data_IF_245293380438
#
_entry.id   IF_245293380438
#
_cell.length_a   1.000
_cell.length_b   1.000
_cell.length_c   1.000
_cell.angle_alpha   90.00
_cell.angle_beta   90.00
_cell.angle_gamma   90.00
#
_symmetry.space_group_name_H-M   'P 1'
#
loop_
_entity.id
_entity.type
_entity.pdbx_description
1 polymer ?
#
# COMPACT_ATOMS: atom_id res chain seq x y z
N UNK A 1 0.68 9.12 31.06
CA UNK A 1 1.20 8.82 29.66
C UNK A 1 1.92 10.06 28.79
N UNK A 2 2.93 10.00 28.11
CA UNK A 2 3.38 11.61 27.07
C UNK A 2 4.72 10.77 25.95
N UNK A 3 4.15 11.58 24.92
CA UNK A 3 5.30 10.90 24.05
C UNK A 3 6.76 11.95 24.31
N UNK A 4 7.81 10.98 24.19
CA UNK A 4 9.04 11.16 24.24
C UNK A 4 10.23 11.50 23.66
N UNK A 5 9.81 10.60 22.11
CA UNK A 5 10.61 10.97 20.94
C UNK A 5 9.68 10.40 19.86
N UNK A 6 10.49 10.87 18.98
CA UNK A 6 9.87 9.94 17.15
C UNK A 6 11.35 9.90 16.87
N UNK A 7 11.59 8.61 16.33
CA UNK A 7 12.59 7.94 15.65
C UNK A 7 11.80 7.17 14.42
N UNK A 8 13.05 7.18 13.12
CA UNK A 8 12.67 7.08 11.52
C UNK A 8 13.74 6.06 11.72
N UNK A 9 13.43 4.98 10.59
CA UNK A 9 13.96 3.78 10.43
C UNK A 9 14.14 3.52 8.85
N UNK A 10 15.05 3.84 8.38
CA UNK A 10 14.93 3.44 6.51
C UNK A 10 15.35 2.04 6.34
N UNK A 11 14.70 1.02 5.98
CA UNK A 11 15.16 0.00 5.77
C UNK A 11 15.29 -0.45 4.09
N UNK A 12 16.63 -1.03 3.62
CA UNK A 12 16.80 -1.43 2.12
C UNK A 12 16.00 -3.03 1.85
N UNK A 13 14.88 -3.14 1.07
CA UNK A 13 14.09 -3.71 0.90
C UNK A 13 13.90 -3.82 -0.91
N UNK A 14 15.29 -4.05 -1.26
CA UNK A 14 15.46 -3.78 -2.89
C UNK A 14 14.83 -3.32 -3.91
N UNK A 15 13.55 -3.35 -3.94
CA UNK A 15 12.63 -2.67 -5.04
C UNK A 15 12.53 -1.34 -4.48
N UNK A 16 12.03 -1.57 -3.21
CA UNK A 16 11.26 -0.09 -2.78
C UNK A 16 12.01 0.07 -1.17
N UNK A 17 12.60 0.51 -0.90
CA UNK A 17 13.09 1.04 0.54
C UNK A 17 12.04 1.37 1.65
N UNK A 18 11.82 1.36 2.85
CA UNK A 18 10.39 1.17 4.00
C UNK A 18 11.14 1.91 4.72
N UNK A 19 10.04 3.04 5.02
CA UNK A 19 10.27 3.68 6.09
C UNK A 19 9.27 3.91 7.31
N UNK A 20 10.11 2.67 8.72
CA UNK A 20 9.27 2.78 9.58
C UNK A 20 9.27 4.40 10.63
N UNK A 21 8.44 4.46 11.09
CA UNK A 21 8.44 5.49 12.29
C UNK A 21 7.65 4.67 13.98
N UNK A 22 8.83 4.79 14.62
CA UNK A 22 8.32 5.08 16.52
C UNK A 22 8.28 5.91 17.01
N UNK A 23 7.28 5.69 17.97
CA UNK A 23 7.00 6.88 18.62
C UNK A 23 7.58 6.32 19.98
N UNK A 24 8.27 6.75 20.83
CA UNK A 24 8.16 5.98 22.61
C UNK A 24 7.25 7.26 22.95
N UNK A 25 7.12 6.57 24.44
CA UNK A 25 6.37 7.26 25.58
C UNK A 25 7.31 7.29 26.49
N UNK A 26 6.88 7.50 27.86
CA UNK A 26 7.58 7.91 29.02
C UNK A 26 7.26 6.49 29.74
N UNK A 27 6.19 5.65 29.36
CA UNK A 27 6.65 4.09 29.83
C UNK A 27 7.46 3.19 29.49
N UNK A 28 8.26 2.64 29.84
CA UNK A 28 9.01 1.37 29.76
C UNK A 28 8.36 0.62 28.82
N UNK A 29 8.97 -0.04 27.65
CA UNK A 29 8.31 -0.90 26.79
C UNK A 29 6.98 -0.44 25.65
N UNK A 30 6.38 0.83 26.06
CA UNK A 30 5.46 1.19 25.65
C UNK A 30 5.57 2.35 24.25
N UNK A 31 5.43 1.30 23.17
CA UNK A 31 5.53 2.46 22.34
C UNK A 31 5.30 2.02 21.04
N UNK A 32 4.85 2.68 19.54
CA UNK A 32 4.29 2.65 18.53
C UNK A 32 4.71 2.53 17.47
N UNK A 33 5.02 1.70 16.27
CA UNK A 33 5.14 1.49 14.82
C UNK A 33 3.79 2.06 14.18
N UNK A 34 4.64 3.01 13.12
CA UNK A 34 4.26 3.24 11.79
C UNK A 34 4.72 3.09 10.85
N UNK A 35 4.42 3.71 9.40
CA UNK A 35 5.08 2.85 8.29
C UNK A 35 4.69 4.17 7.29
N UNK A 36 5.83 5.00 7.14
CA UNK A 36 5.81 6.44 6.14
C UNK A 36 6.26 6.16 4.69
N UNK A 37 6.26 5.14 4.47
CA UNK A 37 7.15 4.42 3.56
C UNK A 37 6.36 5.22 2.09
N UNK A 38 7.18 6.46 1.16
CA UNK A 38 7.47 7.05 0.02
C UNK A 38 8.44 6.33 -0.99
N UNK A 39 8.04 6.36 -2.05
CA UNK A 39 8.75 5.78 -3.60
C UNK A 39 9.55 7.07 -3.79
N UNK A 40 11.12 6.63 -3.52
CA UNK A 40 12.31 7.69 -3.48
C UNK A 40 12.45 8.64 -2.95
N UNK A 41 11.73 8.98 -2.04
CA UNK A 41 11.39 10.19 -0.87
C UNK A 41 11.78 9.85 0.59
N UNK A 42 12.08 9.13 0.74
CA UNK A 42 12.07 8.03 1.70
C UNK A 42 13.12 9.21 3.13
N UNK A 43 14.15 9.54 2.19
CA UNK A 43 14.92 10.39 3.99
C UNK A 43 13.93 11.35 3.53
N UNK A 44 13.29 11.97 3.03
CA UNK A 44 12.32 13.18 3.14
C UNK A 44 11.23 12.98 4.03
N UNK A 45 10.66 11.63 3.66
CA UNK A 45 9.60 11.60 4.33
C UNK A 45 9.92 11.42 5.91
N UNK A 46 11.30 10.76 6.00
CA UNK A 46 11.89 10.32 7.35
C UNK A 46 12.16 11.72 8.07
N UNK A 47 12.38 12.97 7.57
CA UNK A 47 12.78 13.85 7.74
C UNK A 47 11.54 14.89 8.62
N UNK A 48 10.10 14.33 7.35
CA UNK A 48 9.12 15.39 7.93
C UNK A 48 8.65 14.16 9.03
N UNK A 49 8.41 13.22 9.25
CA UNK A 49 8.46 12.77 10.92
C UNK A 49 9.04 13.05 11.64
N UNK A 50 10.65 13.59 11.79
CA UNK A 50 10.89 14.15 13.06
C UNK A 50 10.72 15.64 13.39
N UNK A 51 10.32 16.61 12.60
CA UNK A 51 10.32 17.78 11.90
C UNK A 51 8.79 17.99 12.67
N UNK A 52 8.34 17.02 12.89
CA UNK A 52 6.36 16.52 13.70
C UNK A 52 6.82 16.80 14.96
N UNK A 53 8.08 15.88 15.65
CA UNK A 53 8.29 15.71 17.21
C UNK A 53 8.29 16.75 18.22
N UNK A 54 8.63 18.38 17.38
CA UNK A 54 8.17 19.40 18.53
C UNK A 54 7.24 19.60 18.26
N UNK A 55 5.97 19.10 17.80
CA UNK A 55 4.74 19.12 18.44
C UNK A 55 4.47 18.31 19.16
N UNK A 56 4.66 17.05 19.15
CA UNK A 56 4.40 16.24 20.13
C UNK A 56 4.61 15.64 21.05
N UNK A 57 6.11 16.09 21.07
CA UNK A 57 6.64 15.78 22.64
C UNK A 57 6.07 16.15 24.04
N UNK A 58 5.57 15.43 24.56
CA UNK A 58 4.93 15.80 25.98
C UNK A 58 3.36 15.82 25.79
N UNK A 59 3.28 15.71 24.99
CA UNK A 59 1.68 15.02 24.68
C UNK A 59 1.29 13.66 24.74
N UNK A 60 -0.44 13.67 25.12
CA UNK A 60 -0.57 12.21 25.64
C UNK A 60 -0.95 11.45 24.46
N UNK A 61 -0.55 10.43 23.68
CA UNK A 61 -0.60 9.34 22.45
C UNK A 61 -2.03 9.20 22.62
N UNK A 62 -3.26 9.39 24.01
CA UNK A 62 -4.20 8.94 23.15
C UNK A 62 -5.19 10.02 22.48
N UNK A 63 -4.60 11.10 22.12
CA UNK A 63 -5.62 12.30 22.16
C UNK A 63 -5.29 12.19 20.28
N UNK A 64 -5.48 11.31 19.50
CA UNK A 64 -5.08 10.60 18.57
C UNK A 64 -5.98 12.12 17.15
N UNK A 65 -6.85 12.30 17.26
CA UNK A 65 -7.45 13.13 16.57
C UNK A 65 -6.97 14.61 17.05
N UNK A 66 -6.73 14.75 17.99
CA UNK A 66 -6.44 16.36 18.22
C UNK A 66 -4.96 16.29 18.19
N UNK A 67 -3.84 15.39 17.79
CA UNK A 67 -2.72 15.31 17.31
C UNK A 67 -2.92 15.18 15.78
N UNK A 68 -3.68 14.62 15.26
CA UNK A 68 -3.65 14.24 13.81
C UNK A 68 -4.23 15.71 13.10
N UNK A 69 -4.83 16.81 14.08
CA UNK A 69 -5.55 17.84 13.53
C UNK A 69 -4.60 18.61 14.16
N UNK A 70 -3.43 18.55 14.64
CA UNK A 70 -2.03 20.06 15.13
C UNK A 70 -1.17 19.42 13.80
N UNK A 71 -1.04 18.53 13.97
CA UNK A 71 0.00 17.84 12.75
C UNK A 71 -0.50 18.95 11.00
N UNK A 72 -1.53 18.72 10.65
CA UNK A 72 -1.80 18.83 9.39
C UNK A 72 -2.58 20.35 9.37
N UNK A 73 -3.06 21.04 10.42
CA UNK A 73 -3.17 22.13 10.81
C UNK A 73 -2.64 23.22 10.57
N UNK A 74 -1.21 22.72 11.29
CA UNK A 74 0.11 23.65 12.06
C UNK A 74 0.66 23.54 10.99
N UNK A 75 0.62 23.17 9.76
CA UNK A 75 1.93 23.09 8.95
C UNK A 75 1.67 24.25 7.99
N UNK A 76 0.70 24.62 8.01
CA UNK A 76 -0.11 25.78 7.35
C UNK A 76 0.01 25.59 5.65
N UNK A 77 1.34 25.75 5.17
CA UNK A 77 1.36 24.76 3.67
C UNK A 77 0.80 23.19 3.83
N UNK A 78 0.15 22.68 3.62
CA UNK A 78 -0.59 21.44 4.35
C UNK A 78 -1.13 20.24 2.94
N UNK A 79 -1.30 19.06 3.03
CA UNK A 79 -1.31 17.99 1.88
C UNK A 79 0.29 17.66 0.84
N UNK A 80 -0.35 17.29 -0.11
CA UNK A 80 0.78 16.32 -0.76
C UNK A 80 1.47 15.09 -0.24
N UNK A 81 2.14 14.12 -0.74
CA UNK A 81 2.29 12.83 -0.45
C UNK A 81 3.30 12.70 0.78
N UNK A 82 4.48 14.12 0.93
CA UNK A 82 5.26 13.99 2.44
C UNK A 82 4.88 14.00 3.55
N UNK A 83 3.99 15.42 3.72
CA UNK A 83 3.62 15.34 4.51
C UNK A 83 2.64 14.24 5.19
N UNK A 84 1.76 13.52 4.04
CA UNK A 84 0.28 12.94 4.43
C UNK A 84 0.84 11.71 4.76
N UNK A 85 2.17 11.01 4.08
CA UNK A 85 2.57 10.24 5.01
C UNK A 85 3.58 9.98 6.31
N UNK A 86 4.03 11.22 6.57
CA UNK A 86 4.86 11.34 7.72
C UNK A 86 3.19 11.33 9.11
N UNK A 87 2.34 12.01 8.84
CA UNK A 87 0.96 12.33 9.60
C UNK A 87 0.28 10.95 9.64
N UNK A 88 0.68 10.02 8.59
CA UNK A 88 -0.04 8.72 8.47
C UNK A 88 0.78 7.82 9.43
N UNK A 89 2.48 8.03 9.10
CA UNK A 89 2.77 7.09 10.14
C UNK A 89 2.85 7.37 11.73
N UNK A 90 2.87 8.59 12.02
CA UNK A 90 2.53 9.03 13.13
C UNK A 90 1.18 8.35 13.68
N UNK A 91 -0.02 8.75 13.17
CA UNK A 91 -1.29 8.19 13.32
C UNK A 91 -1.31 6.79 13.52
N UNK A 92 -1.01 6.07 12.77
CA UNK A 92 -0.37 4.73 12.76
C UNK A 92 -0.18 4.00 14.01
N UNK A 93 1.41 4.71 14.31
CA UNK A 93 1.97 4.74 15.51
C UNK A 93 0.79 4.82 17.18
N UNK A 94 0.48 5.95 17.41
CA UNK A 94 -0.61 6.62 17.91
C UNK A 94 -1.45 5.07 18.27
N UNK A 95 -2.26 4.66 17.30
CA UNK A 95 -2.79 3.50 17.71
C UNK A 95 -2.62 2.30 17.79
N UNK A 96 -1.30 1.92 17.43
CA UNK A 96 -0.29 1.20 17.91
C UNK A 96 -0.11 0.66 19.52
N UNK A 97 0.21 2.23 20.24
CA UNK A 97 0.43 2.46 21.37
C UNK A 97 -1.26 2.04 22.35
N UNK A 98 -1.61 2.79 22.01
CA UNK A 98 -3.35 2.94 22.36
C UNK A 98 -3.78 1.52 22.84
N UNK A 99 -3.81 0.41 20.95
CA UNK A 99 -3.89 -0.84 21.27
C UNK A 99 -3.04 -1.80 22.65
N UNK A 100 -1.94 -1.58 22.44
CA UNK A 100 -0.80 -1.85 23.64
C UNK A 100 -1.51 -1.51 25.17
N UNK A 101 -1.11 -0.31 25.18
CA UNK A 101 -2.07 0.19 26.93
C UNK A 101 -2.78 -0.62 27.01
N UNK A 102 -4.17 -0.31 26.53
CA UNK A 102 -5.11 -1.37 26.29
C UNK A 102 -5.30 -2.50 26.18
N UNK A 103 -4.25 -2.98 25.71
CA UNK A 103 -4.22 -4.60 25.53
C UNK A 103 -5.12 -5.48 24.75
N UNK A 104 -5.76 -4.46 23.84
CA UNK A 104 -6.54 -5.17 22.38
C UNK A 104 -5.88 -4.93 21.19
N UNK A 105 -5.97 -5.56 19.86
CA UNK A 105 -5.60 -5.26 18.55
C UNK A 105 -6.72 -3.92 18.50
N UNK A 106 -5.75 -3.63 17.55
CA UNK A 106 -6.34 -2.13 16.93
C UNK A 106 -7.35 -2.08 16.09
N UNK A 107 -8.06 -3.39 16.15
CA UNK A 107 -9.66 -3.50 15.27
C UNK A 107 -10.65 -3.42 16.29
N UNK A 108 -10.28 -3.45 17.20
CA UNK A 108 -11.14 -3.56 18.53
C UNK A 108 -11.63 -2.41 18.94
N UNK A 109 -10.45 -1.26 19.22
CA UNK A 109 -10.39 0.49 19.11
C UNK A 109 -11.45 0.69 17.71
N UNK A 110 -11.36 0.16 17.15
CA UNK A 110 -12.32 0.69 15.60
C UNK A 110 -13.63 -0.10 15.99
N UNK A 111 -13.97 -0.69 16.59
CA UNK A 111 -15.70 -1.12 16.44
C UNK A 111 -15.65 -2.71 16.64
N UNK A 112 -14.32 -3.19 16.86
CA UNK A 112 -14.54 -4.54 16.90
C UNK A 112 -14.85 -5.40 14.74
N UNK A 113 -14.50 -6.61 15.65
CA UNK A 113 -14.28 -7.30 14.35
C UNK A 113 -15.53 -7.66 13.72
N UNK A 114 -16.16 -7.80 12.00
CA UNK A 114 -17.50 -8.08 11.42
C UNK A 114 -16.90 -9.20 10.79
N UNK A 115 -15.82 -10.29 10.75
CA UNK A 115 -15.52 -10.94 10.28
C UNK A 115 -14.44 -11.83 10.28
N UNK A 116 -14.21 -12.78 10.51
CA UNK A 116 -12.85 -13.81 11.00
C UNK A 116 -11.45 -13.43 10.14
N UNK A 117 -12.10 -13.20 9.07
CA UNK A 117 -10.58 -12.96 7.79
C UNK A 117 -10.95 -11.92 7.02
N UNK A 118 -10.17 -11.72 6.02
CA UNK A 118 -10.65 -10.90 4.64
C UNK A 118 -9.37 -11.75 3.63
N UNK A 119 -9.87 -11.54 2.21
CA UNK A 119 -9.54 -12.04 1.03
C UNK A 119 -8.01 -11.77 0.96
N UNK A 120 -7.76 -11.98 0.14
CA UNK A 120 -6.26 -10.74 -0.08
C UNK A 120 -6.11 -11.83 -1.70
N UNK A 121 -5.57 -10.97 -2.15
CA UNK A 121 -5.15 -11.19 -3.99
C UNK A 121 -3.77 -10.88 -3.83
N UNK A 122 -2.89 -11.99 -4.73
CA UNK A 122 -1.84 -11.49 -4.98
C UNK A 122 -0.98 -10.91 -5.84
N UNK A 123 -0.07 -10.17 -5.46
CA UNK A 123 0.84 -9.35 -6.53
C UNK A 123 2.39 -9.89 -6.23
N UNK A 124 2.57 -9.68 -7.58
CA UNK A 124 4.46 -9.85 -8.18
C UNK A 124 4.20 -11.43 -8.12
N UNK A 125 2.93 -11.97 -8.23
CA UNK A 125 3.07 -14.05 -8.78
C UNK A 125 3.77 -14.10 -10.38
N UNK A 126 3.23 -13.23 -10.95
CA UNK A 126 4.21 -13.45 -12.81
C UNK A 126 5.41 -13.15 -12.54
N UNK A 127 6.38 -12.66 -11.53
CA UNK A 127 7.86 -12.50 -12.21
C UNK A 127 8.51 -14.19 -11.96
N UNK A 128 9.43 -13.86 -12.77
CA UNK A 128 9.80 -13.83 -14.43
C UNK A 128 9.51 -14.03 -15.38
N UNK A 129 7.84 -14.00 -15.96
CA UNK A 129 7.23 -14.41 -16.76
C UNK A 129 7.07 -13.47 -17.98
N UNK A 130 7.39 -13.88 -18.78
CA UNK A 130 7.43 -13.64 -20.40
C UNK A 130 6.10 -13.64 -21.52
N UNK A 131 5.67 -14.97 -21.59
CA UNK A 131 5.39 -15.64 -22.60
C UNK A 131 3.62 -15.55 -21.81
N UNK A 132 2.48 -15.88 -22.80
CA UNK A 132 1.45 -16.04 -22.01
C UNK A 132 1.42 -17.50 -21.32
N UNK A 133 1.68 -18.43 -22.41
CA UNK A 133 1.86 -19.26 -21.10
C UNK A 133 2.76 -19.39 -19.98
N UNK A 134 3.59 -18.80 -19.51
CA UNK A 134 4.44 -18.69 -18.52
C UNK A 134 3.84 -17.98 -17.76
N UNK A 135 3.24 -16.93 -17.62
CA UNK A 135 1.73 -16.26 -17.12
C UNK A 135 1.03 -17.14 -16.67
N UNK A 136 0.48 -18.04 -18.07
CA UNK A 136 -0.82 -18.95 -17.70
C UNK A 136 -0.14 -19.81 -15.79
N UNK A 137 1.12 -20.46 -16.45
CA UNK A 137 1.20 -21.20 -15.25
C UNK A 137 1.81 -20.66 -13.86
N UNK A 138 2.08 -19.19 -13.98
CA UNK A 138 2.63 -18.21 -12.83
C UNK A 138 1.08 -18.29 -12.27
N UNK A 139 0.14 -18.10 -12.94
CA UNK A 139 -1.33 -17.39 -12.06
C UNK A 139 -1.80 -19.20 -11.65
N UNK A 140 -1.71 -20.48 -11.97
CA UNK A 140 -1.80 -21.04 -11.13
C UNK A 140 -1.45 -21.58 -10.11
N UNK A 141 -0.06 -21.27 -10.32
CA UNK A 141 1.05 -21.31 -8.95
C UNK A 141 0.73 -20.68 -7.82
N UNK A 142 0.59 -19.13 -7.81
CA UNK A 142 -0.36 -18.45 -7.35
C UNK A 142 -1.97 -18.88 -6.85
N UNK A 143 -3.06 -19.46 -7.48
CA UNK A 143 -3.81 -20.28 -6.98
C UNK A 143 -3.80 -21.11 -5.91
N UNK A 144 -2.75 -22.17 -6.83
CA UNK A 144 -2.11 -23.53 -5.82
C UNK A 144 -1.87 -22.59 -4.06
N UNK A 145 -1.06 -21.52 -4.19
CA UNK A 145 -0.77 -21.02 -2.91
C UNK A 145 -1.95 -20.52 -1.98
N UNK A 146 -3.41 -20.72 -2.43
CA UNK A 146 -4.31 -20.30 -1.83
C UNK A 146 -5.03 -19.06 -2.07
N UNK A 147 -4.50 -18.29 -2.82
CA UNK A 147 -5.24 -16.94 -3.73
C UNK A 147 -6.19 -16.97 -4.45
N UNK A 148 -7.40 -16.63 -3.69
CA UNK A 148 -8.89 -16.10 -4.42
C UNK A 148 -8.68 -15.22 -5.53
N UNK A 149 -7.55 -14.62 -5.62
CA UNK A 149 -7.70 -13.33 -6.61
C UNK A 149 -6.08 -13.01 -6.71
N UNK A 150 -6.15 -12.83 -8.47
CA UNK A 150 -4.72 -12.23 -8.75
C UNK A 150 -4.65 -10.83 -9.30
N UNK A 151 -3.35 -10.31 -9.37
CA UNK A 151 -3.49 -8.39 -9.60
C UNK A 151 -2.34 -8.22 -10.59
N UNK A 152 -1.78 -7.86 -11.82
CA UNK A 152 -0.72 -7.85 -12.63
C UNK A 152 -0.78 -6.69 -13.86
N UNK A 153 -0.04 -5.99 -14.16
CA UNK A 153 -0.12 -5.50 -14.76
C UNK A 153 0.44 -5.78 -16.65
N UNK A 154 -0.46 -5.93 -17.84
CA UNK A 154 0.15 -6.90 -18.89
C UNK A 154 0.95 -6.17 -19.69
N UNK A 155 0.65 -4.82 -19.49
CA UNK A 155 0.85 -3.86 -20.33
C UNK A 155 2.72 -3.22 -20.81
N UNK A 156 3.28 -4.08 -20.27
CA UNK A 156 5.07 -3.67 -20.31
C UNK A 156 5.25 -2.62 -19.56
N UNK A 157 6.05 -1.91 -20.58
CA UNK A 157 6.49 -0.61 -20.03
C UNK A 157 5.65 0.74 -21.32
N UNK A 158 5.09 0.48 -21.47
CA UNK A 158 3.72 1.42 -22.33
C UNK A 158 3.45 2.26 -21.47
N UNK A 159 3.44 3.88 -22.45
CA UNK A 159 3.20 4.60 -21.35
C UNK A 159 2.38 5.79 -22.14
N UNK A 160 1.46 6.82 -21.06
CA UNK A 160 0.26 7.40 -22.27
C UNK A 160 -0.75 6.82 -23.27
N UNK A 161 0.31 5.96 -24.32
CA UNK A 161 -0.58 5.51 -25.13
C UNK A 161 0.17 4.10 -25.46
N UNK A 162 -0.85 3.02 -25.83
CA UNK A 162 -0.45 1.72 -26.16
C UNK A 162 0.02 1.17 -27.81
N UNK A 163 0.98 1.10 -28.65
CA UNK A 163 0.43 0.77 -29.83
C UNK A 163 -0.38 -0.66 -30.28
N UNK A 164 -0.81 -0.56 -31.22
CA UNK A 164 -1.82 -1.77 -30.96
C UNK A 164 -0.65 -3.61 -31.51
N UNK A 165 0.09 -3.67 -31.69
CA UNK A 165 0.93 -4.68 -31.54
C UNK A 165 0.91 -5.13 -29.96
N UNK A 166 1.62 -3.64 -29.08
CA UNK A 166 1.76 -4.04 -27.93
C UNK A 166 0.59 -4.69 -27.16
N UNK A 167 -0.55 -4.17 -27.68
CA UNK A 167 -1.81 -4.50 -26.68
C UNK A 167 -2.48 -5.75 -27.02
N UNK A 168 -2.37 -6.13 -28.16
CA UNK A 168 -2.43 -7.18 -29.12
C UNK A 168 -1.79 -8.41 -27.76
N UNK A 169 -0.25 -8.21 -27.70
CA UNK A 169 0.37 -8.69 -27.02
C UNK A 169 -0.21 -8.92 -25.33
N UNK A 170 -0.55 -8.11 -24.85
CA UNK A 170 -1.17 -8.05 -23.43
C UNK A 170 -2.70 -8.71 -23.87
N UNK A 171 -2.97 -8.86 -24.20
CA UNK A 171 -4.56 -9.18 -24.48
C UNK A 171 -4.43 -10.53 -25.05
N UNK A 172 -3.27 -11.28 -25.00
CA UNK A 172 -3.11 -12.92 -25.66
C UNK A 172 -2.49 -13.20 -24.18
N UNK A 173 -1.48 -12.64 -23.07
CA UNK A 173 -1.80 -12.83 -22.08
C UNK A 173 -2.57 -13.26 -21.04
N UNK A 174 -2.95 -11.60 -21.25
CA UNK A 174 -4.37 -11.51 -20.31
C UNK A 174 -5.66 -12.89 -20.91
N UNK A 175 -6.25 -13.24 -22.42
CA UNK A 175 -6.48 -14.38 -22.33
C UNK A 175 -5.96 -16.05 -21.82
N UNK A 176 -5.01 -15.90 -21.96
CA UNK A 176 -4.03 -17.70 -21.50
C UNK A 176 -4.42 -17.27 -19.87
N UNK A 177 -3.85 -16.31 -19.44
CA UNK A 177 -3.97 -16.03 -17.49
C UNK A 177 -5.64 -16.37 -17.24
N UNK A 178 -6.45 -15.43 -17.84
CA UNK A 178 -8.03 -16.09 -17.83
C UNK A 178 -8.40 -17.25 -18.13
N UNK A 179 -8.28 -17.86 -19.00
CA UNK A 179 -8.51 -19.09 -18.96
C UNK A 179 -8.01 -20.32 -18.49
N UNK A 180 -6.89 -20.03 -17.48
CA UNK A 180 -6.12 -20.82 -16.72
C UNK A 180 -6.68 -20.78 -15.08
N UNK A 181 -7.43 -19.64 -14.92
CA UNK A 181 -7.68 -19.11 -13.61
C UNK A 181 -9.24 -19.03 -13.30
N UNK A 182 -9.66 -19.06 -14.29
CA UNK A 182 -12.04 -18.92 -14.91
C UNK A 182 -12.19 -20.21 -13.77
N UNK A 183 -12.91 -19.48 -12.89
CA UNK A 183 -13.60 -20.20 -11.93
C UNK A 183 -13.18 -20.53 -10.99
N UNK A 184 -11.87 -20.31 -10.64
CA UNK A 184 -10.70 -20.22 -9.43
C UNK A 184 -10.36 -19.24 -8.61
N UNK A 185 -10.13 -17.87 -9.35
CA UNK A 185 -9.69 -16.88 -8.72
C UNK A 185 -10.22 -15.61 -9.70
N UNK A 186 -10.33 -14.32 -9.03
CA UNK A 186 -10.50 -12.81 -9.83
C UNK A 186 -9.32 -12.47 -10.27
N UNK A 187 -9.34 -12.27 -11.45
CA UNK A 187 -8.55 -11.61 -12.36
C UNK A 187 -8.05 -9.86 -12.53
N UNK A 188 -7.71 -9.37 -11.50
CA UNK A 188 -7.26 -7.66 -11.54
C UNK A 188 -6.53 -6.98 -12.45
N UNK A 189 -6.36 -6.62 -13.18
CA UNK A 189 -5.72 -5.70 -14.31
C UNK A 189 -5.57 -4.28 -13.34
N UNK A 190 -3.70 -3.87 -13.79
CA UNK A 190 -3.31 -2.71 -12.96
C UNK A 190 -2.96 -1.96 -14.28
N UNK A 191 -3.60 -0.50 -14.66
CA UNK A 191 -2.83 0.04 -15.71
C UNK A 191 -2.13 1.38 -14.91
N UNK A 192 -1.21 1.12 -13.71
CA UNK A 192 -0.64 2.26 -13.00
C UNK A 192 -0.88 3.97 -13.44
N UNK A 193 -2.26 4.28 -13.57
CA UNK A 193 -2.50 5.45 -14.02
C UNK A 193 -1.61 6.28 -15.19
N UNK A 194 -1.36 5.31 -15.36
CA UNK A 194 0.11 5.56 -16.69
C UNK A 194 -0.67 6.41 -18.23
N UNK A 195 -1.87 5.82 -18.42
CA UNK A 195 -2.55 5.59 -19.54
C UNK A 195 -3.04 7.15 -20.01
N UNK A 196 -3.53 7.81 -21.14
CA UNK A 196 -4.29 8.69 -21.27
C UNK A 196 -5.73 8.69 -21.69
N UNK A 197 -6.42 9.34 -21.29
CA UNK A 197 -8.04 8.65 -21.52
C UNK A 197 -8.25 8.40 -22.36
N UNK A 198 -8.52 8.31 -23.92
CA UNK A 198 -8.29 7.66 -25.12
C UNK A 198 -7.79 6.19 -25.21
N UNK A 199 -6.40 6.44 -24.51
CA UNK A 199 -5.99 4.86 -24.32
C UNK A 199 -6.67 4.03 -23.53
N UNK A 200 -6.56 4.27 -22.49
CA UNK A 200 -7.32 3.59 -20.95
C UNK A 200 -8.93 3.15 -21.38
N UNK A 201 -10.08 3.95 -22.39
CA UNK A 201 -11.02 3.46 -23.16
C UNK A 201 -10.74 2.61 -23.44
N UNK A 202 -10.17 2.81 -24.44
CA UNK A 202 -9.46 1.12 -25.41
C UNK A 202 -9.18 0.18 -24.94
N UNK A 203 -8.28 -0.10 -23.91
CA UNK A 203 -7.76 -0.94 -23.21
C UNK A 203 -9.13 -1.31 -22.34
N UNK A 204 -9.84 -0.72 -21.90
CA UNK A 204 -11.13 -1.06 -21.02
C UNK A 204 -12.10 -1.54 -22.11
N UNK A 205 -12.00 -1.19 -22.92
CA UNK A 205 -13.14 -2.00 -24.01
C UNK A 205 -12.42 -3.35 -24.62
N UNK A 206 -11.01 -3.83 -24.31
CA UNK A 206 -10.50 -4.68 -24.97
C UNK A 206 -10.55 -5.91 -23.75
N UNK A 207 -10.76 -5.41 -22.46
CA UNK A 207 -10.94 -6.27 -21.38
C UNK A 207 -11.78 -6.40 -21.51
N UNK A 208 -13.42 -6.31 -21.68
CA UNK A 208 -14.61 -6.25 -21.51
C UNK A 208 -15.19 -7.79 -22.23
N UNK A 209 -13.92 -8.44 -23.04
CA UNK A 209 -14.34 -9.79 -23.26
C UNK A 209 -14.27 -10.92 -22.37
N UNK A 210 -13.23 -10.36 -21.11
CA UNK A 210 -13.01 -11.47 -20.05
C UNK A 210 -13.62 -11.01 -18.50
N UNK A 211 -14.91 -9.78 -19.04
CA UNK A 211 -15.12 -9.35 -17.84
C UNK A 211 -14.86 -8.85 -16.35
N UNK A 212 -13.39 -7.81 -17.11
CA UNK A 212 -12.59 -7.37 -16.09
C UNK A 212 -12.80 -5.66 -16.46
#
# INVERSE_FOLDING_TARGET
MKITAIKTFICNAYRTNWVFVKVYTDIAGLHGVGEATLEYKEHTVAKACEELERLLVGKDPHHIEEIWHSCYRDAYWRGGAVLMSAISAIDMALWDIKGKDLGVPVYQLLGGKVRDSIACYANGWFAPAKTPEEFAEKAKQAISAGFSAIKWDPFGSSYLQIERKQLNQAMACVAAVYDAVSGSADLIIEGHGRFDIPTAVRIGNALSEFDI
#
